data_IF_365394490668
#
_entry.id   IF_365394490668
#
_cell.length_a   1.000
_cell.length_b   1.000
_cell.length_c   1.000
_cell.angle_alpha   90.00
_cell.angle_beta   90.00
_cell.angle_gamma   90.00
#
_symmetry.space_group_name_H-M   'P 1'
#
loop_
_entity.id
_entity.type
_entity.pdbx_description
1 polymer ?
#
# COMPACT_ATOMS: atom_id res chain seq x y z
N UNK A 1 39.59 -2.82 -14.73
CA UNK A 1 39.35 -1.47 -13.60
C UNK A 1 40.34 -0.71 -12.98
N UNK A 2 39.86 0.27 -13.88
CA UNK A 2 41.45 1.75 -12.92
C UNK A 2 40.44 2.57 -11.97
N UNK A 3 41.14 2.32 -11.14
CA UNK A 3 40.95 3.17 -9.49
C UNK A 3 40.98 4.57 -9.99
N UNK A 4 39.40 5.41 -10.22
CA UNK A 4 38.79 6.38 -10.24
C UNK A 4 39.12 7.22 -9.20
N UNK A 5 39.96 7.97 -9.22
CA UNK A 5 40.23 8.73 -7.92
C UNK A 5 39.12 9.80 -7.14
N UNK A 6 38.84 10.52 -6.42
CA UNK A 6 37.65 11.74 -6.07
C UNK A 6 38.45 12.95 -6.94
N UNK A 7 39.81 12.74 -7.40
CA UNK A 7 40.47 13.66 -7.71
C UNK A 7 40.22 13.94 -9.02
N UNK A 8 40.27 12.78 -9.65
CA UNK A 8 39.68 12.52 -10.71
C UNK A 8 38.08 13.27 -11.44
N UNK A 9 37.51 12.83 -10.59
CA UNK A 9 36.02 12.62 -10.70
C UNK A 9 35.81 14.43 -11.11
N UNK A 10 36.41 15.42 -10.08
CA UNK A 10 36.18 16.85 -9.67
C UNK A 10 37.05 17.46 -10.99
N UNK A 11 38.36 17.12 -11.18
CA UNK A 11 39.15 17.95 -11.69
C UNK A 11 39.38 17.70 -13.21
N UNK A 12 39.19 16.08 -13.55
CA UNK A 12 39.29 15.75 -15.23
C UNK A 12 37.62 15.37 -15.70
N UNK A 13 36.62 15.98 -15.41
CA UNK A 13 35.67 16.46 -16.28
C UNK A 13 35.99 16.51 -17.62
N UNK A 14 34.39 15.98 -18.45
CA UNK A 14 34.71 16.20 -19.95
C UNK A 14 34.06 17.56 -19.60
N UNK A 15 34.63 18.52 -21.04
CA UNK A 15 34.13 19.73 -20.39
C UNK A 15 34.19 20.21 -22.35
N UNK A 16 33.15 19.05 -23.36
CA UNK A 16 32.90 19.01 -24.10
C UNK A 16 31.33 18.96 -24.01
N UNK A 17 30.64 19.83 -25.27
CA UNK A 17 29.12 19.92 -25.07
C UNK A 17 28.56 18.90 -25.93
N UNK A 18 27.68 18.01 -25.58
CA UNK A 18 26.81 17.27 -26.12
C UNK A 18 25.28 17.75 -26.37
N UNK A 19 24.28 18.38 -27.65
CA UNK A 19 23.42 18.51 -27.70
C UNK A 19 22.71 17.54 -27.83
N UNK A 20 22.64 16.56 -28.01
CA UNK A 20 21.59 15.43 -27.67
C UNK A 20 21.11 14.51 -26.81
N UNK A 21 22.44 15.57 -25.09
CA UNK A 21 21.61 15.09 -24.22
C UNK A 21 20.90 16.15 -23.49
N UNK A 22 19.50 15.44 -22.70
CA UNK A 22 18.65 16.34 -22.36
C UNK A 22 18.95 17.54 -21.34
N UNK A 23 20.50 17.42 -20.72
CA UNK A 23 21.53 18.25 -19.79
C UNK A 23 22.32 17.78 -19.31
N UNK A 24 23.12 18.64 -19.02
CA UNK A 24 24.40 18.93 -19.16
C UNK A 24 25.43 17.79 -17.86
N UNK A 25 24.53 17.76 -16.30
CA UNK A 25 24.90 17.54 -15.83
C UNK A 25 24.37 16.07 -15.31
N UNK A 26 24.26 14.99 -16.22
CA UNK A 26 23.58 13.85 -16.61
C UNK A 26 24.70 12.65 -16.97
N UNK A 27 25.58 12.45 -16.44
CA UNK A 27 26.82 11.55 -17.21
C UNK A 27 26.32 10.31 -17.90
N UNK A 28 25.77 9.64 -17.27
CA UNK A 28 25.05 8.35 -17.27
C UNK A 28 23.85 8.72 -18.36
N UNK A 29 23.47 9.92 -19.20
CA UNK A 29 21.83 9.89 -19.52
C UNK A 29 21.49 8.73 -20.90
N UNK A 30 20.60 7.73 -21.31
CA UNK A 30 20.10 6.48 -22.04
C UNK A 30 21.22 5.34 -21.59
N UNK A 31 22.03 5.21 -20.23
CA UNK A 31 22.62 4.43 -20.11
C UNK A 31 24.02 4.33 -20.31
N UNK A 32 24.55 5.53 -21.32
CA UNK A 32 25.95 5.30 -21.58
C UNK A 32 27.15 5.64 -20.61
N UNK A 33 27.71 4.51 -21.07
CA UNK A 33 28.71 4.53 -20.04
C UNK A 33 28.49 3.53 -18.56
N UNK A 34 27.13 2.53 -18.45
CA UNK A 34 26.78 1.83 -17.77
C UNK A 34 26.71 0.40 -18.81
N UNK A 35 27.45 -0.71 -18.15
CA UNK A 35 27.44 -2.14 -18.39
C UNK A 35 26.45 -2.43 -18.16
N UNK A 36 25.08 -1.95 -17.86
CA UNK A 36 23.79 -2.67 -17.21
C UNK A 36 23.46 -4.22 -17.66
N UNK A 37 23.84 -5.04 -18.67
CA UNK A 37 23.58 -5.98 -19.30
C UNK A 37 25.05 -7.02 -18.37
N UNK A 38 25.86 -6.25 -17.84
CA UNK A 38 27.23 -7.10 -17.34
C UNK A 38 26.83 -7.13 -15.58
N UNK A 39 26.40 -6.01 -15.56
CA UNK A 39 26.12 -5.90 -13.79
C UNK A 39 24.60 -6.14 -13.35
N UNK A 40 23.35 -6.60 -14.44
CA UNK A 40 22.12 -7.22 -13.62
C UNK A 40 22.99 -8.64 -13.97
N UNK A 41 22.48 -9.22 -13.03
CA UNK A 41 22.28 -10.57 -12.94
C UNK A 41 20.91 -11.03 -12.53
N UNK A 42 20.60 -12.21 -13.83
CA UNK A 42 19.06 -12.63 -13.35
C UNK A 42 19.22 -13.59 -11.96
N UNK A 43 18.07 -13.49 -11.34
CA UNK A 43 17.74 -13.74 -10.19
C UNK A 43 17.62 -15.43 -10.22
N UNK A 44 18.48 -16.17 -9.83
CA UNK A 44 18.36 -17.70 -9.93
C UNK A 44 16.42 -18.45 -9.45
N UNK A 45 15.76 -17.26 -9.19
CA UNK A 45 14.52 -17.67 -8.92
C UNK A 45 13.54 -16.03 -9.02
N UNK A 46 12.56 -16.53 -10.03
CA UNK A 46 11.81 -15.47 -10.59
C UNK A 46 10.91 -14.65 -9.27
N UNK A 47 11.60 -13.51 -9.15
CA UNK A 47 10.28 -12.57 -7.79
C UNK A 47 9.13 -11.96 -8.24
N UNK A 48 8.17 -12.29 -8.00
CA UNK A 48 7.01 -11.66 -8.56
C UNK A 48 7.31 -10.52 -8.10
N UNK A 49 6.55 -9.76 -8.59
CA UNK A 49 5.85 -7.86 -8.36
C UNK A 49 5.77 -7.73 -6.72
N UNK A 50 6.03 -6.82 -6.08
CA UNK A 50 5.67 -6.78 -4.41
C UNK A 50 4.40 -6.56 -4.48
N UNK A 51 3.13 -6.80 -5.38
CA UNK A 51 1.57 -6.44 -5.04
C UNK A 51 1.47 -7.92 -5.00
N UNK A 52 2.09 -9.05 -5.27
CA UNK A 52 1.61 -10.54 -5.24
C UNK A 52 1.94 -11.08 -3.73
N UNK A 53 3.19 -10.38 -3.60
CA UNK A 53 4.00 -11.09 -1.86
C UNK A 53 2.73 -10.31 -1.24
N UNK A 54 2.72 -8.80 -1.20
CA UNK A 54 2.37 -7.99 -0.13
C UNK A 54 0.70 -7.98 -0.02
N UNK A 55 -0.01 -8.30 -1.24
CA UNK A 55 -1.65 -8.91 -0.65
C UNK A 55 -2.09 -9.90 -0.41
N UNK A 56 -1.85 -10.61 0.84
CA UNK A 56 -1.79 -12.05 1.42
C UNK A 56 -3.31 -11.69 2.10
N UNK A 57 -4.60 -11.17 1.14
CA UNK A 57 -5.70 -10.63 1.63
C UNK A 57 -6.61 -11.69 1.96
N UNK A 58 -6.71 -12.94 0.75
CA UNK A 58 -7.30 -14.17 1.12
C UNK A 58 -6.57 -15.36 1.94
N UNK A 59 -5.70 -15.02 2.24
CA UNK A 59 -4.49 -15.90 3.50
C UNK A 59 -4.04 -14.95 4.49
N UNK A 60 -4.38 -14.36 4.94
CA UNK A 60 -3.71 -13.91 6.65
C UNK A 60 -3.15 -14.91 7.14
N UNK A 61 -1.88 -14.70 7.53
CA UNK A 61 -1.01 -15.73 8.18
C UNK A 61 -1.93 -15.66 9.88
N UNK A 62 -2.09 -14.40 10.27
CA UNK A 62 -2.53 -14.37 11.64
C UNK A 62 -4.14 -14.06 11.61
N UNK A 63 -4.28 -15.07 12.62
CA UNK A 63 -6.45 -14.31 12.57
C UNK A 63 -6.76 -12.92 13.17
N UNK A 64 -7.49 -12.15 12.17
CA UNK A 64 -7.97 -11.20 11.99
C UNK A 64 -8.48 -11.18 13.49
N UNK A 65 -7.41 -9.93 14.87
CA UNK A 65 -7.81 -9.57 16.15
C UNK A 65 -8.71 -8.78 15.69
N UNK A 66 -9.99 -8.86 16.84
CA UNK A 66 -11.09 -7.82 16.45
C UNK A 66 -11.68 -7.58 17.80
N UNK A 67 -10.49 -7.58 19.09
CA UNK A 67 -11.38 -7.90 20.58
C UNK A 67 -11.95 -6.69 21.05
N UNK A 68 -11.46 -5.00 19.86
CA UNK A 68 -12.07 -4.05 20.20
C UNK A 68 -13.18 -3.45 19.00
N UNK A 69 -13.85 -4.25 18.70
CA UNK A 69 -14.57 -3.70 17.47
C UNK A 69 -16.07 -2.51 17.80
N UNK A 70 -16.19 -2.14 17.40
CA UNK A 70 -17.49 -0.65 17.54
C UNK A 70 -18.88 -2.11 17.57
N UNK A 71 -19.33 -1.81 18.82
CA UNK A 71 -20.44 -2.10 18.83
C UNK A 71 -21.74 -1.14 18.77
N UNK A 72 -22.77 -1.65 18.59
CA UNK A 72 -23.87 -0.94 18.33
C UNK A 72 -25.21 -0.75 19.10
N UNK A 73 -24.63 -0.16 20.65
CA UNK A 73 -25.22 0.41 21.50
C UNK A 73 -26.93 0.93 21.96
N UNK A 74 -26.22 1.86 20.76
CA UNK A 74 -27.94 2.54 20.90
C UNK A 74 -28.98 1.79 19.89
N UNK A 75 -28.58 0.93 19.17
CA UNK A 75 -29.67 0.15 18.07
C UNK A 75 -29.99 -1.30 18.88
N UNK A 76 -29.22 -1.64 19.80
CA UNK A 76 -29.57 -2.82 20.66
C UNK A 76 -29.99 -2.32 21.88
N UNK A 77 -30.37 -1.45 23.21
CA UNK A 77 -30.53 -0.87 24.03
C UNK A 77 -31.80 -0.33 23.66
N UNK A 78 -32.05 0.94 23.02
CA UNK A 78 -32.96 1.54 22.96
C UNK A 78 -34.23 1.26 21.77
N UNK A 79 -33.72 0.40 20.86
CA UNK A 79 -34.91 0.07 19.62
C UNK A 79 -35.39 -1.43 20.06
N UNK A 80 -36.44 -1.97 20.29
CA UNK A 80 -36.89 -2.68 20.55
C UNK A 80 -37.79 -3.24 19.45
N UNK A 81 -37.12 -4.67 19.38
CA UNK A 81 -37.80 -5.47 17.81
C UNK A 81 -40.04 -5.42 17.94
N UNK A 82 -40.34 -5.33 19.09
CA UNK A 82 -41.38 -5.62 19.38
C UNK A 82 -42.17 -4.14 19.46
N UNK A 83 -43.30 -3.72 18.67
CA UNK A 83 -44.20 -3.13 18.32
C UNK A 83 -44.82 -2.77 19.90
N UNK A 84 -45.08 -1.24 19.95
CA UNK A 84 -45.64 -0.93 21.52
C UNK A 84 -46.92 -1.67 21.22
N UNK A 85 -47.16 -2.60 22.49
CA UNK A 85 -48.77 -3.35 22.44
C UNK A 85 -50.35 -2.26 22.74
N UNK A 86 -49.51 -1.00 23.19
CA UNK A 86 -50.86 0.26 23.38
C UNK A 86 -51.39 0.70 21.89
N UNK A 87 -50.31 0.60 20.89
CA UNK A 87 -50.60 0.90 19.67
C UNK A 87 -51.36 0.05 18.50
N UNK A 88 -51.45 -0.93 18.82
CA UNK A 88 -52.39 -2.17 18.22
C UNK A 88 -54.01 -1.79 18.91
N UNK A 89 -54.78 -2.01 17.59
CA UNK A 89 -56.36 -2.14 18.36
C UNK A 89 -56.01 -3.18 19.09
N UNK A 90 -57.26 -3.30 20.45
CA UNK A 90 -57.52 -3.54 21.32
C UNK A 90 -57.54 -5.48 20.97
N UNK A 91 -56.23 -6.07 21.09
CA UNK A 91 -56.23 -7.83 21.27
C UNK A 91 -56.18 -8.26 22.85
N UNK A 92 -56.00 -9.27 22.79
CA UNK A 92 -55.93 -10.46 23.96
C UNK A 92 -54.54 -9.58 24.47
N UNK A 93 -54.42 -9.40 25.56
CA UNK A 93 -53.18 -8.16 26.45
C UNK A 93 -53.37 -6.91 26.53
N UNK A 94 -54.18 -6.51 25.94
CA UNK A 94 -54.03 -4.73 26.09
C UNK A 94 -54.78 -4.24 27.48
N UNK A 95 -53.60 -3.29 28.20
CA UNK A 95 -53.50 -2.83 29.40
C UNK A 95 -54.10 -1.22 29.07
N UNK A 96 -54.69 -0.76 29.76
CA UNK A 96 -55.25 0.80 29.69
C UNK A 96 -54.03 1.51 30.60
N UNK A 97 -53.92 2.37 30.36
CA UNK A 97 -53.15 3.35 31.21
C UNK A 97 -54.00 3.67 32.24
N UNK A 98 -53.42 3.54 33.53
CA UNK A 98 -54.04 4.79 34.31
C UNK A 98 -54.56 5.89 35.18
#
# INVERSE_FOLDING_TARGET
>A
TGIISLYDCVFKRRLDYDQKLHRDDREHAKSLGLHVNEEEQERPVGVLTSSVYGKRIRQPIEPLNRDFGRVNHVQADFYRKNDIASLKAPGFGHMAPA
#
